data_IF_526003499124
#
_entry.id   IF_526003499124
#
_cell.length_a   1.000
_cell.length_b   1.000
_cell.length_c   1.000
_cell.angle_alpha   90.00
_cell.angle_beta   90.00
_cell.angle_gamma   90.00
#
_symmetry.space_group_name_H-M   'P 1'
#
loop_
_entity.id
_entity.type
_entity.pdbx_description
1 polymer ?
#
# COMPACT_ATOMS: atom_id res chain seq x y z
N UNK A 1 -1.90 10.43 -12.74
CA UNK A 1 -1.30 11.09 -11.79
C UNK A 1 -2.63 11.97 -10.75
N UNK A 2 -3.42 11.11 -9.87
CA UNK A 2 -4.13 12.04 -8.62
C UNK A 2 -3.74 13.50 -8.38
N UNK A 3 -3.32 14.07 -9.15
CA UNK A 3 -2.65 15.72 -8.82
C UNK A 3 -3.56 16.94 -7.80
N UNK A 4 -3.50 16.96 -6.70
CA UNK A 4 -4.57 17.72 -5.94
C UNK A 4 -4.08 19.14 -6.42
N UNK A 5 -3.30 19.36 -7.40
CA UNK A 5 -3.13 20.78 -7.98
C UNK A 5 -4.14 21.08 -9.28
N UNK A 6 -4.26 20.10 -9.72
CA UNK A 6 -5.15 19.81 -11.37
C UNK A 6 -6.61 18.83 -10.98
N UNK A 7 -6.64 18.66 -10.08
CA UNK A 7 -8.13 17.62 -9.35
C UNK A 7 -9.06 18.20 -8.40
N UNK A 8 -10.07 18.35 -8.41
CA UNK A 8 -10.97 18.31 -7.40
C UNK A 8 -11.05 17.18 -6.62
N UNK A 9 -11.17 17.09 -5.26
CA UNK A 9 -11.47 16.17 -4.67
C UNK A 9 -12.67 16.02 -3.87
N UNK A 10 -13.40 17.31 -3.91
CA UNK A 10 -14.44 17.27 -2.96
C UNK A 10 -15.59 16.45 -3.31
N UNK A 11 -16.23 15.42 -2.41
CA UNK A 11 -17.59 14.67 -2.70
C UNK A 11 -16.83 13.24 -3.36
N UNK A 12 -15.75 13.02 -4.08
CA UNK A 12 -15.41 11.94 -4.70
C UNK A 12 -14.42 11.25 -4.45
N UNK A 13 -13.91 12.34 -3.05
CA UNK A 13 -12.40 11.53 -1.69
C UNK A 13 -12.72 9.42 -1.68
N UNK A 14 -11.49 9.00 -2.17
CA UNK A 14 -11.42 7.71 -1.73
C UNK A 14 -10.02 7.43 -0.71
N UNK A 15 -10.48 7.04 0.45
CA UNK A 15 -9.39 6.72 1.24
C UNK A 15 -9.12 5.42 1.08
N UNK A 16 -7.65 5.04 1.69
CA UNK A 16 -7.13 3.98 1.71
C UNK A 16 -7.15 3.83 3.51
N UNK A 17 -7.84 2.50 3.70
CA UNK A 17 -7.79 1.99 5.29
C UNK A 17 -6.78 1.34 5.50
N UNK A 18 -5.70 1.74 6.18
CA UNK A 18 -4.94 0.91 6.59
C UNK A 18 -5.04 -0.65 7.59
N UNK A 19 -4.20 -1.55 7.12
CA UNK A 19 -5.08 -2.45 7.78
C UNK A 19 -5.05 -2.95 9.08
N UNK A 20 -4.59 -2.78 9.87
CA UNK A 20 -4.66 -2.54 11.01
C UNK A 20 -6.31 -1.86 11.55
N UNK A 21 -6.35 -0.96 10.32
CA UNK A 21 -7.65 -0.64 11.05
C UNK A 21 -8.65 -1.25 10.12
N UNK A 22 -8.71 -1.63 9.10
CA UNK A 22 -9.35 -2.54 8.12
C UNK A 22 -9.73 -4.12 8.78
N UNK A 23 -8.96 -4.36 10.43
CA UNK A 23 -9.33 -5.71 11.04
C UNK A 23 -9.51 -5.25 12.21
N UNK A 24 -9.57 -4.37 12.79
CA UNK A 24 -10.26 -3.23 13.65
C UNK A 24 -11.96 -3.29 13.96
N UNK A 25 -12.12 -3.07 14.99
CA UNK A 25 -13.78 -2.96 15.20
C UNK A 25 -13.98 -1.98 14.49
N UNK A 26 -15.47 -2.25 13.76
CA UNK A 26 -16.71 -1.18 13.13
C UNK A 26 -16.23 0.54 13.67
N UNK A 27 -16.35 0.16 15.06
CA UNK A 27 -16.46 1.68 14.90
C UNK A 27 -15.09 2.17 15.08
N UNK A 28 -14.28 1.79 15.11
CA UNK A 28 -12.83 2.56 14.65
C UNK A 28 -12.69 2.54 13.34
N UNK A 29 -12.90 1.52 12.52
CA UNK A 29 -13.45 1.89 10.49
C UNK A 29 -14.27 3.01 10.17
N UNK A 30 -15.28 3.26 11.12
CA UNK A 30 -16.37 3.62 10.66
C UNK A 30 -15.69 5.88 11.30
N UNK A 31 -14.91 5.95 12.35
CA UNK A 31 -14.62 6.74 13.27
C UNK A 31 -13.17 7.22 12.06
N UNK A 32 -12.65 6.41 11.33
CA UNK A 32 -11.49 6.42 10.68
C UNK A 32 -12.20 7.52 9.39
N UNK A 33 -13.24 6.79 9.31
CA UNK A 33 -13.46 7.26 7.15
C UNK A 33 -14.61 8.37 7.64
N UNK A 34 -14.91 8.95 8.47
CA UNK A 34 -15.78 9.82 9.56
C UNK A 34 -14.68 10.98 9.82
N UNK A 35 -12.85 10.59 9.75
CA UNK A 35 -12.25 12.09 10.29
C UNK A 35 -11.86 11.96 8.89
N UNK A 36 -11.30 11.41 7.76
CA UNK A 36 -10.83 11.59 6.79
C UNK A 36 -11.65 12.25 5.89
N UNK A 37 -13.02 11.85 5.74
CA UNK A 37 -14.16 12.62 5.22
C UNK A 37 -13.84 14.04 5.92
N UNK A 38 -14.17 14.05 6.92
CA UNK A 38 -14.34 15.58 7.51
C UNK A 38 -13.57 16.81 7.26
N UNK A 39 -11.83 16.44 6.88
CA UNK A 39 -10.64 16.59 6.66
C UNK A 39 -11.10 17.42 5.26
N UNK A 40 -11.81 16.17 4.38
CA UNK A 40 -11.66 17.11 3.13
C UNK A 40 -13.18 17.68 2.48
N UNK A 41 -13.65 18.15 3.59
CA UNK A 41 -15.16 18.85 3.83
C UNK A 41 -14.11 20.30 4.06
N UNK A 42 -13.71 20.23 4.99
CA UNK A 42 -12.82 21.08 5.54
C UNK A 42 -11.32 22.05 4.52
N UNK A 43 -11.01 20.75 3.35
CA UNK A 43 -10.32 21.09 2.38
C UNK A 43 -11.46 21.89 1.37
N UNK A 44 -12.81 21.27 1.40
CA UNK A 44 -13.24 22.31 -0.10
C UNK A 44 -14.33 23.63 0.88
N UNK A 45 -14.19 23.93 2.40
CA UNK A 45 -14.43 25.11 2.78
C UNK A 45 -13.33 26.29 2.46
N UNK A 46 -12.07 25.94 3.07
CA UNK A 46 -10.83 26.29 2.71
C UNK A 46 -11.16 27.07 1.08
N UNK A 47 -11.07 26.33 0.54
CA UNK A 47 -10.77 26.20 -1.57
C UNK A 47 -12.22 27.53 -1.34
N UNK A 48 -13.60 26.91 -0.88
CA UNK A 48 -14.52 27.81 -1.26
C UNK A 48 -14.45 30.10 -0.83
N UNK A 49 -13.51 30.04 0.54
CA UNK A 49 -12.58 30.68 0.87
C UNK A 49 -11.66 31.80 -0.21
N UNK A 50 -11.68 31.03 -1.54
CA UNK A 50 -10.36 31.42 -2.88
C UNK A 50 -8.92 31.17 -2.14
N UNK A 51 -8.87 30.28 -1.16
CA UNK A 51 -7.35 29.42 -1.27
C UNK A 51 -7.26 28.83 -1.92
N UNK A 52 -6.35 28.58 -2.48
CA UNK A 52 -5.19 28.06 -4.28
C UNK A 52 -5.40 26.04 -3.18
N UNK A 53 -5.82 25.70 -4.08
CA UNK A 53 -5.84 24.00 -4.16
C UNK A 53 -4.53 23.48 -3.22
N UNK A 54 -3.44 24.12 -4.01
CA UNK A 54 -2.13 23.20 -2.98
C UNK A 54 -1.91 23.86 -1.54
N UNK A 55 -2.38 24.84 -1.47
CA UNK A 55 -2.37 25.32 0.05
C UNK A 55 -3.46 24.42 0.90
N UNK A 56 -4.80 24.18 0.55
CA UNK A 56 -6.09 23.80 0.60
C UNK A 56 -5.54 22.25 0.73
N UNK A 57 -4.76 21.64 0.02
CA UNK A 57 -4.23 20.43 0.20
C UNK A 57 -3.41 20.01 1.13
N UNK A 58 -2.58 20.66 2.14
CA UNK A 58 -1.87 20.87 3.49
C UNK A 58 -2.83 20.11 4.23
N UNK A 59 -4.71 20.04 4.35
CA UNK A 59 -5.33 19.58 4.39
C UNK A 59 -5.61 17.69 4.65
N UNK A 60 -5.09 17.96 3.47
CA UNK A 60 -5.96 16.37 2.85
C UNK A 60 -5.21 15.65 3.25
N UNK A 61 -5.82 14.10 3.85
CA UNK A 61 -5.29 13.23 4.88
C UNK A 61 -4.54 12.18 3.91
N UNK A 62 -3.10 11.78 4.73
CA UNK A 62 -1.89 10.88 3.52
C UNK A 62 -2.99 9.95 3.32
N UNK A 63 -4.14 9.30 3.67
CA UNK A 63 -4.87 8.49 3.22
C UNK A 63 -5.61 8.70 1.99
N UNK A 64 -6.10 10.04 1.46
CA UNK A 64 -6.38 10.10 0.00
C UNK A 64 -5.77 9.32 -0.94
N UNK A 65 -6.82 9.07 -1.37
CA UNK A 65 -6.39 7.72 -2.78
C UNK A 65 -5.63 8.54 -3.77
N UNK A 66 -4.32 8.35 -4.09
CA UNK A 66 -3.84 8.37 -5.33
C UNK A 66 -3.50 7.57 -6.10
N UNK A 67 -3.42 7.80 -7.63
CA UNK A 67 -2.83 7.17 -8.97
C UNK A 67 -1.38 7.34 -9.20
N UNK A 68 -0.22 6.24 -9.34
CA UNK A 68 0.72 6.07 -9.57
C UNK A 68 1.43 5.31 -11.13
N UNK A 69 1.12 5.62 -11.96
CA UNK A 69 2.00 4.64 -13.09
C UNK A 69 3.36 5.12 -12.26
N UNK A 70 4.10 3.01 -12.67
CA UNK A 70 5.17 2.96 -12.10
C UNK A 70 5.81 2.41 -13.28
N UNK A 71 6.96 2.57 -14.37
CA UNK A 71 7.83 1.74 -15.38
C UNK A 71 8.84 1.38 -14.62
N UNK A 72 8.73 -0.10 -14.76
CA UNK A 72 10.63 -0.43 -14.13
C UNK A 72 10.93 -1.54 -14.72
N UNK A 73 12.37 -1.87 -15.01
CA UNK A 73 13.20 -2.82 -15.44
C UNK A 73 13.00 -4.31 -14.38
N UNK A 74 13.09 -5.77 -15.31
CA UNK A 74 12.92 -6.87 -14.28
C UNK A 74 14.01 -6.54 -12.84
N UNK A 75 15.10 -5.85 -13.25
CA UNK A 75 16.02 -5.80 -12.30
C UNK A 75 15.36 -4.92 -10.65
N UNK A 76 14.76 -3.66 -11.43
CA UNK A 76 14.31 -2.37 -10.50
C UNK A 76 13.06 -3.58 -10.12
N UNK A 77 12.16 -4.39 -10.65
CA UNK A 77 11.16 -5.01 -9.53
C UNK A 77 11.77 -5.69 -8.73
N UNK A 78 12.53 -6.78 -9.09
CA UNK A 78 13.27 -7.52 -7.94
C UNK A 78 14.00 -6.81 -7.03
N UNK A 79 14.25 -5.63 -7.26
CA UNK A 79 15.10 -5.03 -6.08
C UNK A 79 14.12 -4.07 -5.57
N UNK A 80 12.69 -3.62 -5.93
CA UNK A 80 11.66 -3.11 -4.63
C UNK A 80 11.18 -4.23 -4.05
N UNK A 81 10.81 -5.44 -4.79
CA UNK A 81 9.81 -6.02 -3.97
C UNK A 81 11.25 -7.01 -2.89
N UNK A 82 12.37 -6.77 -3.10
CA UNK A 82 13.09 -7.90 -2.52
C UNK A 82 13.20 -6.51 -1.17
N UNK A 83 13.20 -5.34 -1.37
CA UNK A 83 12.75 -4.57 0.12
C UNK A 83 11.94 -4.28 0.65
N UNK A 84 10.53 -4.33 0.11
CA UNK A 84 9.16 -4.02 0.06
C UNK A 84 7.99 -5.42 0.89
N UNK A 85 8.85 -6.35 0.53
CA UNK A 85 7.97 -7.43 0.71
C UNK A 85 8.48 -8.23 1.77
N UNK A 86 9.11 -7.32 2.75
CA UNK A 86 9.33 -7.94 4.13
C UNK A 86 8.32 -7.61 5.20
N UNK A 87 7.86 -8.52 6.12
CA UNK A 87 7.14 -7.92 7.51
C UNK A 87 7.47 -6.87 8.63
N UNK A 88 8.86 -6.05 8.25
CA UNK A 88 9.27 -5.39 8.84
C UNK A 88 8.33 -3.69 8.06
N UNK A 89 7.88 -3.97 7.27
CA UNK A 89 7.35 -3.23 6.20
C UNK A 89 6.08 -2.70 6.46
N UNK A 90 5.81 -1.62 6.17
CA UNK A 90 4.37 -0.99 6.48
C UNK A 90 3.41 -1.95 5.45
N UNK A 91 2.05 -2.32 6.37
CA UNK A 91 1.49 -3.54 5.44
C UNK A 91 0.67 -3.03 4.32
N UNK A 92 0.21 -1.37 4.30
CA UNK A 92 0.28 -1.26 2.89
C UNK A 92 1.29 -1.09 1.84
N UNK A 93 2.54 -1.42 1.82
CA UNK A 93 3.16 -1.33 1.37
C UNK A 93 3.78 -2.62 0.62
N UNK A 94 3.94 -3.30 1.68
CA UNK A 94 3.87 -4.93 1.79
C UNK A 94 2.44 -5.75 0.89
N UNK A 95 1.48 -5.03 0.91
CA UNK A 95 0.28 -5.63 0.40
C UNK A 95 0.49 -5.10 -1.45
N UNK A 96 1.12 -4.06 -1.59
CA UNK A 96 0.40 -3.37 -2.59
C UNK A 96 2.37 -4.45 -3.64
N UNK A 97 3.36 -4.60 -3.59
CA UNK A 97 3.97 -5.25 -3.87
C UNK A 97 3.88 -6.52 -4.17
N UNK A 98 3.95 -7.44 -2.75
CA UNK A 98 3.27 -8.32 -3.30
C UNK A 98 1.95 -8.85 -3.94
N UNK A 99 0.96 -8.33 -4.37
CA UNK A 99 -0.11 -8.51 -5.21
C UNK A 99 1.12 -8.11 -6.64
N UNK A 100 1.69 -7.14 -7.01
CA UNK A 100 2.87 -6.95 -8.11
C UNK A 100 3.69 -8.41 -8.11
N UNK A 101 4.19 -8.66 -7.22
CA UNK A 101 4.66 -9.61 -7.03
C UNK A 101 4.20 -10.84 -7.71
N UNK A 102 3.10 -10.91 -7.02
CA UNK A 102 2.00 -12.08 -7.88
C UNK A 102 1.94 -11.97 -9.20
N UNK A 103 1.50 -11.13 -9.81
CA UNK A 103 0.79 -11.04 -10.58
C UNK A 103 1.97 -10.88 -11.86
N UNK A 104 3.54 -10.83 -11.64
CA UNK A 104 4.74 -10.59 -12.33
C UNK A 104 5.25 -12.17 -12.10
N UNK A 105 5.26 -12.94 -10.83
CA UNK A 105 5.18 -14.56 -11.41
C UNK A 105 4.49 -15.38 -12.01
N UNK A 106 3.14 -14.65 -11.74
CA UNK A 106 2.49 -15.22 -13.19
C UNK A 106 2.50 -15.38 -14.76
N UNK A 107 3.56 -14.04 -14.76
CA UNK A 107 4.40 -13.73 -16.00
C UNK A 107 5.20 -14.75 -16.83
N UNK A 108 6.30 -14.57 -15.42
CA UNK A 108 7.51 -15.61 -15.06
C UNK A 108 7.30 -16.03 -14.32
N UNK A 109 7.37 -17.33 -13.83
CA UNK A 109 7.74 -18.06 -12.72
C UNK A 109 9.08 -17.82 -12.73
N UNK A 110 10.20 -18.22 -13.47
CA UNK A 110 11.66 -18.65 -13.56
C UNK A 110 12.20 -17.16 -13.44
N UNK A 111 11.59 -15.78 -14.03
CA UNK A 111 12.45 -14.74 -13.82
C UNK A 111 11.79 -14.04 -12.11
N UNK A 112 10.75 -14.68 -11.69
CA UNK A 112 10.02 -13.45 -10.66
C UNK A 112 10.10 -14.51 -9.80
N UNK A 113 10.74 -15.80 -9.20
CA UNK A 113 11.04 -16.85 -8.36
C UNK A 113 11.60 -16.29 -6.82
N UNK A 114 11.01 -17.19 -5.87
CA UNK A 114 11.11 -16.91 -4.93
C UNK A 114 12.72 -16.63 -4.06
N UNK A 115 13.02 -17.45 -4.77
CA UNK A 115 14.66 -17.38 -4.58
C UNK A 115 15.57 -15.97 -5.71
N UNK A 116 14.94 -15.35 -6.54
CA UNK A 116 15.39 -14.20 -7.05
C UNK A 116 14.62 -12.77 -6.61
N UNK A 117 13.82 -13.07 -6.26
CA UNK A 117 12.68 -11.34 -6.46
C UNK A 117 12.03 -11.45 -4.74
N UNK A 118 11.60 -12.27 -4.19
CA UNK A 118 11.89 -12.63 -2.65
C UNK A 118 12.10 -11.37 -1.70
N UNK A 119 11.82 -10.65 -0.41
CA UNK A 119 12.56 -10.18 0.63
C UNK A 119 13.60 -11.08 0.50
N UNK A 120 14.17 -10.14 1.28
CA UNK A 120 15.71 -10.89 1.78
C UNK A 120 15.55 -11.55 3.02
N UNK A 121 15.11 -11.45 3.93
CA UNK A 121 14.21 -12.14 4.64
C UNK A 121 13.99 -13.66 4.60
N UNK A 122 13.19 -13.76 3.37
CA UNK A 122 13.33 -15.26 2.73
C UNK A 122 14.49 -15.83 2.07
N UNK A 123 15.18 -14.96 1.75
CA UNK A 123 16.56 -15.31 0.44
C UNK A 123 17.71 -16.10 1.54
N UNK A 124 18.33 -15.06 1.89
CA UNK A 124 19.64 -14.74 3.02
C UNK A 124 19.57 -14.08 4.49
N UNK A 125 18.43 -13.94 4.70
CA UNK A 125 17.94 -13.12 6.10
C UNK A 125 17.81 -11.56 5.74
N UNK A 126 17.27 -11.14 7.36
CA UNK A 126 16.69 -9.62 7.01
C UNK A 126 17.79 -8.93 7.44
N UNK A 127 18.61 -8.15 6.21
CA UNK A 127 19.39 -6.64 6.17
C UNK A 127 19.33 -6.09 7.41
N UNK A 128 18.59 -5.65 7.90
CA UNK A 128 17.79 -4.57 8.79
C UNK A 128 18.39 -4.66 10.47
N UNK A 129 18.82 -5.87 10.52
CA UNK A 129 20.18 -6.08 12.09
C UNK A 129 19.22 -5.62 12.66
N UNK A 130 19.43 -4.47 13.89
CA UNK A 130 18.31 -4.37 15.21
C UNK A 130 16.87 -4.00 14.56
N UNK A 131 16.80 -3.91 13.19
CA UNK A 131 15.00 -3.65 13.24
C UNK A 131 15.15 -4.70 12.12
N UNK A 132 15.53 -5.58 12.30
CA UNK A 132 14.49 -7.53 11.67
C UNK A 132 13.31 -7.49 11.35
N UNK A 133 12.86 -7.99 11.14
CA UNK A 133 11.42 -8.42 11.15
C UNK A 133 11.19 -8.95 11.83
N UNK A 134 12.10 -9.80 12.88
CA UNK A 134 11.90 -10.77 14.03
C UNK A 134 10.77 -11.60 13.34
N UNK A 135 10.35 -12.44 11.98
CA UNK A 135 9.34 -12.86 11.90
C UNK A 135 9.50 -13.30 10.07
N UNK A 136 10.74 -13.93 10.01
CA UNK A 136 10.97 -13.91 8.44
C UNK A 136 10.13 -15.06 7.39
N UNK A 137 9.70 -14.37 6.20
CA UNK A 137 9.08 -15.17 5.22
C UNK A 137 9.81 -16.82 4.94
N UNK A 138 8.57 -17.61 5.11
CA UNK A 138 9.55 -19.05 4.33
C UNK A 138 10.09 -19.32 3.43
N UNK A 139 10.87 -19.60 3.33
CA UNK A 139 11.80 -19.80 1.95
C UNK A 139 10.63 -20.53 1.11
N UNK A 140 11.10 -20.01 -0.26
CA UNK A 140 10.30 -20.98 -1.23
C UNK A 140 8.48 -20.57 -1.08
N UNK A 141 8.21 -19.39 -0.30
CA UNK A 141 7.19 -19.32 -0.16
C UNK A 141 6.67 -18.25 -1.33
N UNK A 142 5.20 -18.58 -2.26
CA UNK A 142 4.80 -17.39 -3.57
C UNK A 142 4.58 -16.51 -2.81
N UNK A 143 4.45 -15.77 -3.83
CA UNK A 143 4.15 -14.28 -3.31
C UNK A 143 2.16 -14.39 -2.71
N UNK A 144 1.81 -14.77 -3.83
CA UNK A 144 0.28 -15.18 -3.46
C UNK A 144 -0.26 -16.38 -2.09
N UNK A 145 0.69 -16.88 -1.86
CA UNK A 145 0.59 -17.28 -0.71
C UNK A 145 0.68 -16.55 0.60
N UNK A 146 1.95 -15.95 0.87
CA UNK A 146 2.51 -14.72 1.54
C UNK A 146 1.05 -13.79 1.30
N UNK A 147 0.48 -13.22 0.53
CA UNK A 147 -0.73 -12.28 0.39
C UNK A 147 -1.63 -12.95 1.57
N UNK A 148 -2.34 -14.15 0.88
CA UNK A 148 -3.15 -14.73 1.52
C UNK A 148 -3.07 -15.39 3.43
N UNK A 149 -1.89 -15.42 3.34
CA UNK A 149 -1.25 -15.51 5.25
C UNK A 149 -1.38 -14.50 5.45
N UNK A 150 -0.77 -13.31 4.89
CA UNK A 150 -0.54 -12.03 6.25
C UNK A 150 -1.97 -11.30 5.55
N UNK A 151 -2.50 -11.03 4.40
CA UNK A 151 -3.92 -10.07 4.43
C UNK A 151 -5.03 -10.59 3.72
N UNK A 152 -5.72 -11.83 4.88
CA UNK A 152 -6.75 -12.14 4.23
C UNK A 152 -7.96 -11.33 4.35
N UNK A 153 -8.15 -10.29 5.34
CA UNK A 153 -9.33 -9.38 5.18
C UNK A 153 -8.83 -8.35 3.46
N UNK A 154 -8.45 -8.24 3.68
CA UNK A 154 -8.16 -7.16 2.57
C UNK A 154 -8.01 -7.78 0.86
N UNK A 155 -8.44 -9.26 0.98
CA UNK A 155 -8.75 -10.25 -0.17
C UNK A 155 -9.99 -10.29 -0.30
N UNK A 156 -11.09 -10.40 1.08
CA UNK A 156 -12.37 -10.94 1.08
C UNK A 156 -13.32 -9.29 0.89
N UNK A 157 -12.56 -8.19 0.71
CA UNK A 157 -13.47 -7.29 0.12
C UNK A 157 -12.94 -6.50 -1.29
N UNK A 158 -12.18 -7.38 -2.02
CA UNK A 158 -11.89 -7.32 -3.07
C UNK A 158 -13.04 -7.84 -4.13
N UNK A 159 -14.20 -7.89 -3.93
CA UNK A 159 -15.01 -7.89 -4.62
C UNK A 159 -15.60 -6.97 -5.41
N UNK A 160 -15.48 -6.88 -6.95
CA UNK A 160 -15.94 -5.39 -8.03
C UNK A 160 -17.32 -5.24 -7.59
#
# INVERSE_FOLDING_TARGET
>A
SASLQYSNYAGQADFVVPYEILTASQWVHDFYLKKCQAAMEHYADIGACGISRDAAGYLAPQSLRNVLIISATPYQWKHMIGQRTCRRNTDETRFVLLKIWTDLYALDPELFSPELTGPFCQREGCREKGMSCGCPCEKGALPLALLRQDYPAALEGGGL
#
